data_IF_564030403686
#
_entry.id   IF_564030403686
#
_cell.length_a   1.000
_cell.length_b   1.000
_cell.length_c   1.000
_cell.angle_alpha   90.00
_cell.angle_beta   90.00
_cell.angle_gamma   90.00
#
_symmetry.space_group_name_H-M   'P 1'
#
loop_
_entity.id
_entity.type
_entity.pdbx_description
1 polymer ?
#
# COMPACT_ATOMS: atom_id res chain seq x y z
N UNK A 1 -10.67 -48.53 -1.84
CA UNK A 1 -10.56 -47.65 -0.16
C UNK A 1 -9.30 -46.82 -0.28
N UNK A 2 -8.33 -48.06 -0.04
CA UNK A 2 -6.81 -47.34 0.53
C UNK A 2 -6.32 -46.32 -0.25
N UNK A 3 -6.45 -46.50 -1.62
CA UNK A 3 -5.87 -45.76 -2.61
C UNK A 3 -6.79 -44.40 -3.11
N UNK A 4 -7.94 -44.70 -2.70
CA UNK A 4 -8.86 -43.38 -2.59
C UNK A 4 -8.51 -42.47 -1.70
N UNK A 5 -8.24 -43.14 -0.31
CA UNK A 5 -7.58 -42.20 0.96
C UNK A 5 -6.40 -41.53 1.03
N UNK A 6 -5.42 -42.20 0.08
CA UNK A 6 -4.54 -41.92 -0.49
C UNK A 6 -4.54 -40.47 -1.24
N UNK A 7 -5.11 -40.58 -2.57
CA UNK A 7 -5.74 -39.37 -3.34
C UNK A 7 -6.36 -38.31 -2.16
N UNK A 8 -7.46 -38.64 -1.43
CA UNK A 8 -8.08 -37.77 -0.94
C UNK A 8 -7.31 -36.77 -0.07
N UNK A 9 -6.32 -37.61 0.87
CA UNK A 9 -4.79 -36.71 1.17
C UNK A 9 -4.29 -35.95 0.68
N UNK A 10 -3.69 -36.68 -0.35
CA UNK A 10 -2.92 -35.74 -1.71
C UNK A 10 -3.27 -34.20 -2.15
N UNK A 11 -4.53 -34.49 -2.41
CA UNK A 11 -5.57 -33.17 -2.64
C UNK A 11 -5.59 -31.90 -1.14
N UNK A 12 -6.08 -31.97 -0.34
CA UNK A 12 -5.76 -32.52 0.48
C UNK A 12 -4.47 -30.95 1.18
N UNK A 13 -3.58 -31.71 1.19
CA UNK A 13 -2.07 -31.27 1.31
C UNK A 13 -2.29 -30.44 0.53
N UNK A 14 -2.24 -30.33 -1.05
CA UNK A 14 -2.26 -29.76 -2.06
C UNK A 14 -2.42 -28.36 -2.04
N UNK A 15 -3.83 -28.14 -1.67
CA UNK A 15 -4.76 -27.40 -1.46
C UNK A 15 -4.78 -26.10 0.03
N UNK A 16 -4.30 -27.47 0.73
CA UNK A 16 -3.20 -26.57 1.77
C UNK A 16 -2.34 -25.30 1.50
N UNK A 17 -0.83 -26.15 0.73
CA UNK A 17 0.04 -25.29 0.23
C UNK A 17 -0.31 -24.22 -0.65
N UNK A 18 -1.17 -24.09 -1.54
CA UNK A 18 -2.00 -23.12 -2.26
C UNK A 18 -2.66 -22.15 -1.41
N UNK A 19 -3.08 -22.46 -0.86
CA UNK A 19 -3.73 -21.33 -0.16
C UNK A 19 -2.55 -20.84 1.63
N UNK A 20 -1.81 -20.97 1.75
CA UNK A 20 -0.60 -20.36 2.45
C UNK A 20 0.49 -19.15 1.62
N UNK A 21 0.56 -19.18 0.21
CA UNK A 21 1.75 -18.85 -0.28
C UNK A 21 1.27 -17.42 -0.89
N UNK A 22 -0.32 -17.02 -0.45
CA UNK A 22 -0.36 -15.38 -1.07
C UNK A 22 -1.31 -14.24 -0.72
N UNK A 23 -0.12 -14.00 0.32
CA UNK A 23 -0.83 -12.54 0.75
C UNK A 23 0.67 -11.56 0.42
N UNK A 24 0.71 -10.64 -1.21
CA UNK A 24 1.23 -10.01 -1.57
C UNK A 24 0.83 -8.42 -1.09
N UNK A 25 1.75 -8.51 0.17
CA UNK A 25 1.73 -6.70 -0.02
C UNK A 25 2.12 -6.01 -0.54
N UNK A 26 1.04 -4.59 -1.11
CA UNK A 26 1.64 -3.72 -2.06
C UNK A 26 2.11 -2.61 -1.26
N UNK A 27 3.76 -2.19 -1.07
CA UNK A 27 4.03 -1.44 0.21
C UNK A 27 4.53 -0.51 -1.07
N UNK A 28 5.13 0.90 -0.01
CA UNK A 28 5.12 2.34 -0.91
C UNK A 28 5.87 2.89 0.08
N UNK A 29 6.66 4.19 -0.60
CA UNK A 29 7.20 5.30 -0.20
C UNK A 29 7.37 6.00 -1.02
N UNK A 30 6.76 7.63 -0.50
CA UNK A 30 6.67 8.26 -0.97
C UNK A 30 6.88 9.90 -0.06
N UNK A 31 8.10 10.26 -0.80
CA UNK A 31 8.55 11.92 -0.07
C UNK A 31 7.04 12.82 -1.12
N UNK A 32 6.15 13.40 0.45
CA UNK A 32 5.06 14.61 0.26
C UNK A 32 5.16 15.67 -0.01
N UNK A 33 6.62 16.13 0.39
CA UNK A 33 7.35 17.60 0.67
C UNK A 33 6.66 18.31 1.62
N UNK A 34 7.61 18.62 2.66
CA UNK A 34 7.01 19.78 3.81
C UNK A 34 6.32 20.80 3.02
N UNK A 35 5.28 21.13 3.51
CA UNK A 35 4.47 22.76 3.64
C UNK A 35 5.44 23.34 3.91
N UNK A 36 5.82 24.63 2.57
CA UNK A 36 6.65 25.83 3.40
C UNK A 36 6.24 26.86 2.83
N UNK A 37 6.73 28.30 2.75
CA UNK A 37 6.02 29.63 2.32
C UNK A 37 6.86 29.63 0.80
N UNK A 38 8.20 29.10 0.34
CA UNK A 38 8.81 29.27 -0.82
C UNK A 38 7.96 28.26 -2.13
N UNK A 39 7.67 27.34 -1.73
CA UNK A 39 7.09 26.60 -2.59
C UNK A 39 5.04 26.71 -2.48
N UNK A 40 4.58 27.52 -1.88
CA UNK A 40 3.28 28.03 -1.74
C UNK A 40 3.52 29.73 -3.07
N UNK A 41 4.55 30.22 -2.65
CA UNK A 41 5.12 31.30 -3.66
C UNK A 41 4.89 31.24 -5.12
N UNK A 42 5.67 29.60 -5.40
CA UNK A 42 6.34 29.56 -6.05
C UNK A 42 4.63 28.61 -7.22
N UNK A 43 3.63 28.09 -6.74
CA UNK A 43 2.55 28.08 -7.19
C UNK A 43 2.41 26.18 -6.95
N UNK A 44 3.25 25.74 -5.99
CA UNK A 44 3.75 24.27 -5.76
C UNK A 44 2.88 24.10 -4.47
N UNK A 45 2.09 25.31 -3.32
CA UNK A 45 1.84 24.97 -2.11
C UNK A 45 1.26 23.59 -1.67
N UNK A 46 1.44 23.11 -0.51
CA UNK A 46 0.78 21.78 0.01
C UNK A 46 -0.54 21.67 -0.35
N UNK A 47 -1.45 22.89 0.24
CA UNK A 47 -2.84 22.81 -0.13
C UNK A 47 -3.20 22.77 -1.61
N UNK A 48 -2.66 22.78 -2.82
CA UNK A 48 -2.81 22.47 -4.22
C UNK A 48 -1.98 21.37 -4.55
N UNK A 49 -1.22 20.41 -3.72
CA UNK A 49 -0.99 19.26 -4.25
C UNK A 49 -1.57 18.06 -3.25
N UNK A 50 -1.92 18.48 -2.12
CA UNK A 50 -2.13 17.13 -1.64
C UNK A 50 -3.47 16.87 -2.02
N UNK A 51 -4.33 16.70 -2.67
CA UNK A 51 -5.52 16.27 -2.80
C UNK A 51 -5.33 15.27 -4.14
N UNK A 52 -4.28 15.40 -5.14
CA UNK A 52 -3.60 14.90 -6.07
C UNK A 52 -2.93 13.83 -5.47
N UNK A 53 -1.96 14.04 -4.89
CA UNK A 53 -1.03 13.50 -4.22
C UNK A 53 -1.88 12.10 -2.64
N UNK A 54 -2.90 12.58 -2.45
CA UNK A 54 -3.79 11.54 -1.96
C UNK A 54 -4.38 10.46 -2.95
N UNK A 55 -4.59 11.11 -4.13
CA UNK A 55 -5.96 9.97 -5.23
C UNK A 55 -4.45 9.48 -5.39
N UNK A 56 -3.31 10.13 -6.20
CA UNK A 56 -2.01 8.82 -5.86
C UNK A 56 -1.89 7.62 -5.29
N UNK A 57 -2.21 7.60 -3.80
CA UNK A 57 -1.81 7.15 -2.92
C UNK A 57 -3.19 6.20 -3.22
N UNK A 58 -4.24 6.67 -2.86
CA UNK A 58 -5.34 5.66 -3.20
C UNK A 58 -5.35 4.62 -4.49
N UNK A 59 -4.73 5.64 -5.71
CA UNK A 59 -5.22 4.87 -6.99
C UNK A 59 -3.95 3.50 -6.79
N UNK A 60 -2.77 3.46 -6.18
CA UNK A 60 -1.90 2.54 -6.04
C UNK A 60 -2.36 1.57 -5.40
N UNK A 61 -3.27 2.13 -4.63
CA UNK A 61 -4.07 0.57 -3.77
C UNK A 61 -2.93 -0.08 -2.39
N UNK A 62 -2.20 0.70 -1.84
CA UNK A 62 -1.36 0.82 -1.15
C UNK A 62 -1.73 -0.29 0.11
N UNK A 63 -1.04 -1.14 0.61
CA UNK A 63 -1.48 -1.92 1.93
C UNK A 63 -0.57 -1.00 3.05
N UNK A 64 0.43 -0.67 2.92
CA UNK A 64 1.29 0.32 3.54
C UNK A 64 2.19 1.37 3.16
N UNK A 65 2.23 2.32 3.47
CA UNK A 65 3.35 3.32 3.06
C UNK A 65 3.84 4.21 4.04
N UNK A 66 5.34 4.80 3.40
CA UNK A 66 6.46 5.46 4.27
C UNK A 66 6.05 6.58 3.62
N UNK A 67 5.79 7.82 4.42
CA UNK A 67 5.97 9.26 4.23
C UNK A 67 7.19 10.09 4.29
N UNK A 68 7.93 10.71 3.49
CA UNK A 68 9.14 11.61 4.27
C UNK A 68 8.53 13.33 4.21
N UNK A 69 9.02 14.38 4.93
CA UNK A 69 8.77 15.32 5.27
C UNK A 69 7.86 16.09 5.53
N UNK A 70 6.78 15.17 5.54
CA UNK A 70 5.21 15.89 5.91
C UNK A 70 5.09 15.98 7.91
N UNK A 71 4.77 17.24 7.39
CA UNK A 71 4.56 17.62 8.89
C UNK A 71 3.95 16.88 9.54
N UNK A 72 3.29 17.54 10.56
CA UNK A 72 2.08 16.50 11.65
C UNK A 72 0.74 17.63 11.36
N UNK A 73 0.49 18.89 10.57
CA UNK A 73 -0.51 19.41 10.01
C UNK A 73 -1.02 18.74 8.58
N UNK A 74 -0.12 18.09 8.13
CA UNK A 74 -0.24 18.02 6.67
C UNK A 74 -0.53 16.09 6.89
N UNK A 75 -0.89 15.52 8.26
CA UNK A 75 -0.96 14.30 8.26
C UNK A 75 -2.47 14.72 8.68
N UNK A 76 -3.26 15.53 8.90
CA UNK A 76 -4.63 15.69 9.15
C UNK A 76 -5.61 16.30 7.94
N UNK A 77 -4.42 17.03 7.14
CA UNK A 77 -5.44 17.35 5.78
C UNK A 77 -5.98 16.90 5.23
#
# INVERSE_FOLDING_TARGET
MKKTFTLLFAFVLITAFTYAQQRQLNIGTYNLRNANKGDSTAGNGWGQRYPWAAKLILFQDLDIFGTQELKHHQLND
#
